data_IF_126990698317
#
_entry.id   IF_126990698317
#
_cell.length_a   1.000
_cell.length_b   1.000
_cell.length_c   1.000
_cell.angle_alpha   90.00
_cell.angle_beta   90.00
_cell.angle_gamma   90.00
#
_symmetry.space_group_name_H-M   'P 1'
#
loop_
_entity.id
_entity.type
_entity.pdbx_description
1 polymer ?
#
# COMPACT_ATOMS: atom_id res chain seq x y z
N UNK A 1 26.04 -15.68 37.49
CA UNK A 1 26.00 -16.23 36.12
C UNK A 1 24.51 -16.46 36.16
N UNK A 2 23.67 -16.14 36.90
CA UNK A 2 22.14 -16.68 37.09
C UNK A 2 21.45 -15.52 36.69
N UNK A 3 21.89 -13.61 37.41
CA UNK A 3 21.43 -12.58 37.32
C UNK A 3 21.27 -12.77 35.81
N UNK A 4 22.40 -12.78 34.68
CA UNK A 4 22.43 -12.52 33.33
C UNK A 4 21.21 -12.86 32.62
N UNK A 5 20.52 -14.04 32.73
CA UNK A 5 19.73 -14.77 31.77
C UNK A 5 18.11 -14.01 31.96
N UNK A 6 18.14 -13.60 33.47
CA UNK A 6 16.57 -13.41 33.43
C UNK A 6 16.51 -11.78 33.04
N UNK A 7 17.67 -11.24 32.83
CA UNK A 7 17.79 -9.32 32.25
C UNK A 7 17.08 -9.60 31.04
N UNK A 8 18.20 -10.48 30.18
CA UNK A 8 17.74 -10.80 28.84
C UNK A 8 16.54 -11.56 28.67
N UNK A 9 15.78 -12.48 28.95
CA UNK A 9 14.25 -12.72 29.40
C UNK A 9 13.26 -11.51 29.34
N UNK A 10 13.65 -10.65 30.05
CA UNK A 10 12.60 -9.36 30.25
C UNK A 10 12.96 -8.37 29.21
N UNK A 11 13.80 -8.47 28.50
CA UNK A 11 14.08 -7.43 27.69
C UNK A 11 13.39 -8.27 25.99
N UNK A 12 13.75 -9.38 26.16
CA UNK A 12 12.79 -9.73 24.89
C UNK A 12 11.55 -9.81 25.21
N UNK A 13 10.77 -10.08 26.42
CA UNK A 13 9.54 -9.84 26.37
C UNK A 13 8.72 -8.34 26.48
N UNK A 14 9.55 -7.44 26.94
CA UNK A 14 8.82 -5.65 26.34
C UNK A 14 9.65 -5.40 25.06
N UNK A 15 9.98 -6.06 24.12
CA UNK A 15 10.11 -6.07 22.95
C UNK A 15 9.13 -6.75 22.16
N UNK A 16 8.77 -8.09 22.36
CA UNK A 16 7.71 -8.25 21.83
C UNK A 16 6.25 -8.03 22.22
N UNK A 17 5.68 -7.30 23.41
CA UNK A 17 4.81 -6.27 23.90
C UNK A 17 5.09 -5.03 23.12
N UNK A 18 6.13 -4.25 22.65
CA UNK A 18 6.29 -3.26 21.52
C UNK A 18 5.93 -3.75 20.37
N UNK A 19 6.29 -4.92 20.20
CA UNK A 19 6.37 -5.32 18.55
C UNK A 19 4.69 -5.51 18.22
N UNK A 20 3.62 -6.13 19.24
CA UNK A 20 2.43 -6.31 19.61
C UNK A 20 1.46 -4.98 19.26
N UNK A 21 2.29 -3.76 20.07
CA UNK A 21 1.58 -3.04 20.08
C UNK A 21 1.64 -1.96 18.68
N UNK A 22 2.74 -2.33 18.27
CA UNK A 22 2.94 -1.24 16.67
C UNK A 22 2.21 -2.70 15.70
N UNK A 23 1.97 -3.55 15.47
CA UNK A 23 0.62 -4.40 14.74
C UNK A 23 -0.71 -3.91 15.53
N UNK A 24 -1.29 -3.92 16.78
CA UNK A 24 -2.20 -3.55 17.03
C UNK A 24 -2.31 -2.04 16.08
N UNK A 25 -1.75 -0.88 16.36
CA UNK A 25 -1.81 0.47 15.92
C UNK A 25 -2.07 0.31 14.24
N UNK A 26 -1.69 -0.73 13.78
CA UNK A 26 -1.32 -0.70 12.11
C UNK A 26 -3.04 -1.54 11.94
N UNK A 27 -3.63 -2.63 12.62
CA UNK A 27 -4.67 -3.16 12.60
C UNK A 27 -5.84 -1.74 12.31
N UNK A 28 -5.61 -0.77 13.47
CA UNK A 28 -6.58 -0.16 13.98
C UNK A 28 -6.68 1.16 12.80
N UNK A 29 -5.67 0.95 11.63
CA UNK A 29 -5.95 1.63 10.69
C UNK A 29 -6.93 1.28 9.18
N UNK A 30 -7.03 0.18 9.84
CA UNK A 30 -8.62 -0.62 8.87
C UNK A 30 -8.38 -0.76 7.86
N UNK A 31 -6.91 -0.69 7.22
CA UNK A 31 -6.31 -0.77 6.11
C UNK A 31 -6.32 -2.43 5.31
N UNK A 32 -6.57 -2.93 4.27
CA UNK A 32 -6.17 -4.38 3.66
C UNK A 32 -4.80 -5.06 3.87
N UNK A 33 -5.48 -6.16 4.51
CA UNK A 33 -4.21 -6.84 5.25
C UNK A 33 -4.12 -7.78 4.12
N UNK A 34 -3.56 -7.81 3.11
CA UNK A 34 -2.54 -8.65 1.87
C UNK A 34 -1.08 -8.12 2.07
N UNK A 35 -0.27 -8.83 1.29
CA UNK A 35 1.49 -8.75 1.34
C UNK A 35 1.44 -7.38 0.50
N UNK A 36 0.65 -7.47 -0.73
CA UNK A 36 0.60 -6.33 -1.48
C UNK A 36 0.72 -4.83 -1.01
N UNK A 37 -0.79 -5.07 0.15
CA UNK A 37 -1.26 -3.78 1.02
C UNK A 37 -0.45 -3.32 1.73
N UNK A 38 0.42 -4.27 2.81
CA UNK A 38 1.28 -3.97 3.65
C UNK A 38 2.14 -3.19 2.89
N UNK A 39 3.10 -3.81 1.48
CA UNK A 39 3.93 -2.84 1.32
C UNK A 39 3.34 -1.62 0.47
N UNK A 40 2.27 -1.18 0.26
CA UNK A 40 1.65 -0.36 -0.16
C UNK A 40 1.67 0.58 0.99
N UNK A 41 1.17 0.38 1.86
CA UNK A 41 0.91 1.08 3.18
C UNK A 41 2.36 2.01 3.63
N UNK A 42 3.53 0.77 3.68
CA UNK A 42 4.74 1.52 4.12
C UNK A 42 5.60 2.17 3.09
N UNK A 43 5.30 1.91 1.48
CA UNK A 43 6.38 2.66 0.39
C UNK A 43 5.18 3.71 -0.38
N UNK A 44 4.08 3.72 -0.56
CA UNK A 44 3.25 4.41 -1.18
C UNK A 44 2.24 5.12 -0.54
N UNK A 45 1.25 4.64 0.61
CA UNK A 45 0.39 5.38 1.14
C UNK A 45 0.17 6.72 1.75
N UNK A 46 1.63 7.33 1.88
CA UNK A 46 1.86 8.45 2.46
C UNK A 46 1.57 9.49 1.25
N UNK A 47 1.43 8.98 -0.03
CA UNK A 47 1.18 10.31 -1.36
C UNK A 47 -0.07 9.87 -1.30
N UNK A 48 -0.25 8.45 -2.05
CA UNK A 48 -1.35 8.09 -2.56
C UNK A 48 -2.73 7.31 -1.65
N UNK A 49 -2.61 8.08 -0.32
CA UNK A 49 -3.69 7.92 0.76
C UNK A 49 -3.73 9.23 1.50
N UNK A 50 -4.86 9.86 1.20
CA UNK A 50 -5.57 11.10 2.38
C UNK A 50 -4.98 10.45 3.64
N UNK A 51 -4.40 11.78 4.50
CA UNK A 51 -4.32 11.16 6.06
C UNK A 51 -3.44 10.01 6.63
N UNK A 52 -2.82 9.33 5.88
CA UNK A 52 -1.64 8.06 5.97
C UNK A 52 -0.80 9.33 6.99
N UNK A 53 0.01 10.33 6.64
CA UNK A 53 1.07 11.00 7.32
C UNK A 53 0.68 11.56 8.54
N UNK A 54 -0.21 11.62 9.29
CA UNK A 54 -1.20 11.64 10.46
C UNK A 54 -2.20 10.44 11.29
N UNK A 55 -1.52 9.24 10.67
CA UNK A 55 -2.55 8.45 11.46
C UNK A 55 -4.08 8.06 11.13
N UNK A 56 -4.75 9.02 10.19
CA UNK A 56 -5.65 8.67 10.32
C UNK A 56 -6.27 8.65 8.53
N UNK A 57 -5.42 7.69 7.92
CA UNK A 57 -5.97 7.22 6.93
C UNK A 57 -7.05 7.23 6.20
N UNK A 58 -7.76 8.02 5.13
CA UNK A 58 -8.88 7.47 4.40
C UNK A 58 -8.95 6.51 3.49
N UNK A 59 -9.98 5.92 2.63
CA UNK A 59 -9.40 5.35 1.58
C UNK A 59 -8.07 4.87 0.92
N UNK A 60 -7.79 4.04 0.46
CA UNK A 60 -6.25 3.52 0.13
C UNK A 60 -6.33 3.61 -1.45
N UNK A 61 -5.59 4.56 -1.83
CA UNK A 61 -5.04 4.58 -3.18
C UNK A 61 -6.20 6.18 -3.34
N UNK A 62 -6.88 6.62 -2.55
CA UNK A 62 -7.72 7.66 -2.93
C UNK A 62 -7.14 9.10 -3.05
N UNK A 63 -5.43 9.38 -3.18
CA UNK A 63 -5.11 9.93 -3.33
C UNK A 63 -5.04 11.29 -2.41
N UNK A 64 -3.94 12.10 -2.47
CA UNK A 64 -3.11 13.13 -1.90
C UNK A 64 -1.92 14.13 -2.21
N UNK A 65 -1.18 14.12 -1.72
CA UNK A 65 0.11 14.57 -2.88
C UNK A 65 0.11 14.11 -4.02
N UNK A 66 -0.09 12.60 -4.45
CA UNK A 66 0.35 11.74 -5.30
C UNK A 66 -1.37 11.66 -6.07
N UNK A 67 -2.00 11.11 -7.15
CA UNK A 67 -2.62 11.02 -7.73
C UNK A 67 -3.81 9.47 -7.47
N UNK A 68 -4.74 9.99 -7.27
CA UNK A 68 -5.34 8.90 -6.72
C UNK A 68 -5.50 7.64 -7.86
N UNK A 69 -5.03 6.92 -7.77
CA UNK A 69 -4.61 5.18 -7.72
C UNK A 69 -5.96 4.32 -8.84
N UNK A 70 -6.93 4.75 -8.59
CA UNK A 70 -8.47 4.16 -9.15
C UNK A 70 -8.73 4.31 -10.61
N UNK A 71 -7.61 4.76 -11.28
CA UNK A 71 -7.32 4.84 -12.76
C UNK A 71 -6.38 4.39 -13.48
N UNK A 72 -5.49 3.48 -12.50
CA UNK A 72 -4.42 2.83 -12.77
C UNK A 72 -4.71 1.92 -13.72
N UNK A 73 -5.82 1.05 -14.34
CA UNK A 73 -5.41 0.25 -15.30
C UNK A 73 -6.30 0.88 -16.90
N UNK A 74 -6.55 2.07 -16.91
CA UNK A 74 -6.71 3.00 -17.73
C UNK A 74 -5.08 3.69 -17.80
N UNK A 75 -4.85 3.86 -16.68
CA UNK A 75 -3.36 4.75 -17.12
C UNK A 75 -2.28 3.92 -17.32
N UNK A 76 -1.95 2.41 -16.71
CA UNK A 76 -1.09 1.35 -17.27
C UNK A 76 -2.28 0.24 -17.96
N UNK A 77 -2.29 -0.17 -19.30
CA UNK A 77 -3.06 -0.82 -19.40
C UNK A 77 -1.93 -2.40 -19.36
N UNK A 78 -1.10 -2.50 -19.98
CA UNK A 78 0.09 -3.70 -19.61
C UNK A 78 0.40 -3.46 -17.94
N UNK A 79 0.34 -4.61 -17.52
CA UNK A 79 0.85 -4.49 -15.88
C UNK A 79 2.41 -3.93 -16.21
N UNK A 80 2.74 -4.70 -16.72
CA UNK A 80 4.24 -4.46 -17.04
C UNK A 80 5.27 -3.33 -17.06
N UNK A 81 4.18 -2.49 -17.87
CA UNK A 81 4.78 -0.68 -18.44
C UNK A 81 4.32 -0.21 -16.36
N UNK A 82 3.25 -0.77 -16.04
CA UNK A 82 3.50 -0.69 -14.74
C UNK A 82 4.57 -0.84 -13.43
N UNK A 83 4.91 -1.96 -14.02
CA UNK A 83 5.74 -2.17 -12.92
C UNK A 83 7.68 -1.88 -13.17
N UNK A 84 7.44 -1.49 -14.51
CA UNK A 84 8.84 -0.81 -15.16
C UNK A 84 8.63 0.89 -14.52
N UNK A 85 7.50 1.63 -14.97
CA UNK A 85 7.16 2.16 -14.38
C UNK A 85 7.59 3.17 -12.55
N UNK A 86 6.92 2.08 -12.05
CA UNK A 86 7.47 2.07 -10.78
C UNK A 86 9.39 1.67 -10.29
N UNK A 87 9.62 0.54 -11.09
CA UNK A 87 10.77 -0.12 -10.48
C UNK A 87 11.88 1.36 -11.22
N UNK A 88 11.66 1.69 -12.38
CA UNK A 88 12.72 2.57 -13.06
C UNK A 88 12.38 4.10 -13.59
N UNK A 89 11.66 4.52 -13.59
CA UNK A 89 10.74 5.64 -13.58
C UNK A 89 10.95 5.99 -15.53
N UNK A 90 10.57 7.23 -16.12
CA UNK A 90 11.21 7.81 -16.97
C UNK A 90 11.90 9.32 -16.58
N UNK A 91 12.70 9.97 -17.86
CA UNK A 91 13.42 11.31 -17.42
C UNK A 91 12.19 12.39 -16.95
N UNK A 92 12.54 13.64 -16.32
CA UNK A 92 11.43 14.33 -15.96
C UNK A 92 11.51 15.11 -17.83
N UNK A 93 9.74 15.10 -17.37
CA UNK A 93 9.22 16.00 -18.50
C UNK A 93 8.84 14.84 -19.87
N UNK A 94 9.21 13.36 -19.85
CA UNK A 94 9.02 12.36 -20.52
C UNK A 94 7.65 11.58 -20.05
N UNK A 95 6.80 11.06 -20.80
CA UNK A 95 5.54 10.43 -21.09
C UNK A 95 6.00 9.02 -19.93
N UNK A 96 4.47 8.92 -18.98
CA UNK A 96 4.48 7.88 -18.34
C UNK A 96 2.97 7.46 -18.95
N UNK A 97 3.14 5.96 -18.88
CA UNK A 97 1.68 5.15 -19.39
C UNK A 97 0.95 5.87 -20.19
N UNK A 98 -0.48 5.87 -20.17
CA UNK A 98 -1.12 6.60 -21.55
C UNK A 98 -1.00 8.43 -21.36
N UNK A 99 -1.08 8.79 -20.27
CA UNK A 99 -1.94 10.21 -19.96
C UNK A 99 -0.81 10.86 -19.19
N UNK A 100 0.27 10.30 -18.86
CA UNK A 100 0.77 10.58 -17.09
C UNK A 100 2.36 11.23 -18.15
N UNK A 101 2.64 12.57 -17.35
CA UNK A 101 3.85 13.05 -17.79
C UNK A 101 4.83 13.11 -16.39
N UNK A 102 6.15 12.66 -16.39
CA UNK A 102 6.59 12.72 -15.21
C UNK A 102 7.45 14.10 -14.60
N UNK A 103 6.76 14.31 -13.70
CA UNK A 103 7.03 16.02 -12.80
C UNK A 103 8.23 15.59 -11.88
N UNK A 104 8.93 14.39 -11.64
CA UNK A 104 10.29 14.20 -11.27
C UNK A 104 9.29 14.25 -9.16
N UNK A 105 8.68 14.09 -9.54
CA UNK A 105 7.26 14.18 -7.67
C UNK A 105 7.94 12.70 -7.20
N UNK A 106 7.33 11.21 -7.83
CA UNK A 106 7.61 10.14 -7.65
C UNK A 106 9.03 10.07 -7.71
N UNK A 107 9.22 8.94 -6.70
CA UNK A 107 10.40 8.54 -6.46
C UNK A 107 10.43 7.22 -7.40
N UNK A 108 11.09 6.55 -7.47
CA UNK A 108 11.39 5.08 -7.96
C UNK A 108 12.02 4.44 -6.98
N UNK A 109 11.69 3.18 -7.01
CA UNK A 109 11.73 2.16 -5.96
C UNK A 109 12.25 0.38 -6.39
N UNK A 110 13.06 0.82 -7.82
CA UNK A 110 14.12 -0.52 -8.10
C UNK A 110 15.23 -0.43 -7.37
N UNK A 111 15.82 0.26 -6.21
CA UNK A 111 17.30 0.30 -5.43
C UNK A 111 16.83 -0.03 -3.93
N UNK A 112 15.18 -0.25 -3.84
CA UNK A 112 14.82 -0.43 -2.37
C UNK A 112 13.95 -1.83 -2.53
N UNK A 113 12.89 -2.21 -3.47
CA UNK A 113 12.44 -3.02 -3.81
C UNK A 113 12.79 -4.21 -4.61
N UNK A 114 12.54 -5.19 -4.36
CA UNK A 114 13.00 -6.77 -4.94
C UNK A 114 11.77 -6.22 -6.58
N UNK A 115 11.52 -7.20 -7.35
CA UNK A 115 10.67 -6.97 -8.43
C UNK A 115 9.37 -7.99 -7.88
N UNK A 116 9.77 -8.74 -7.34
CA UNK A 116 8.45 -9.89 -6.62
C UNK A 116 7.98 -8.96 -5.67
N UNK A 117 8.28 -7.69 -4.74
CA UNK A 117 7.27 -7.03 -3.97
C UNK A 117 6.90 -5.59 -5.00
N UNK A 118 7.87 -4.90 -6.15
CA UNK A 118 7.15 -4.28 -6.17
C UNK A 118 5.75 -4.72 -7.49
N UNK A 119 5.66 -5.87 -8.00
CA UNK A 119 4.85 -6.90 -8.74
C UNK A 119 3.53 -7.16 -7.61
N UNK A 120 4.20 -7.37 -6.25
CA UNK A 120 3.05 -7.62 -5.32
C UNK A 120 2.16 -6.10 -5.09
N UNK A 121 2.49 -4.56 -4.64
CA UNK A 121 2.05 -3.76 -4.85
C UNK A 121 1.16 -3.19 -5.99
N UNK A 122 1.87 -3.91 -7.43
CA UNK A 122 1.28 -3.73 -8.22
C UNK A 122 0.26 -4.32 -8.78
N UNK A 123 0.09 -5.72 -8.25
CA UNK A 123 -1.12 -6.50 -8.43
C UNK A 123 -2.43 -6.08 -7.48
N UNK A 124 -1.82 -5.76 -5.85
CA UNK A 124 -3.11 -5.33 -5.11
C UNK A 124 -3.64 -3.70 -5.76
N UNK A 125 -2.65 -2.61 -5.98
CA UNK A 125 -3.15 -1.44 -7.16
C UNK A 125 -4.17 -1.91 -7.95
N UNK A 126 -3.91 -2.60 -8.86
CA UNK A 126 -4.54 -3.06 -10.12
C UNK A 126 -5.88 -3.65 -9.69
N UNK A 127 -5.95 -4.53 -8.53
CA UNK A 127 -6.86 -5.94 -8.22
C UNK A 127 -7.84 -5.38 -7.24
N UNK A 128 -7.08 -4.60 -6.45
CA UNK A 128 -8.32 -3.95 -5.38
C UNK A 128 -8.38 -2.42 -5.70
N UNK A 129 -7.75 -1.26 -6.32
CA UNK A 129 -7.68 0.17 -5.95
C UNK A 129 -8.05 0.78 -7.73
N UNK A 130 -7.63 0.07 -8.15
CA UNK A 130 -7.97 0.11 -9.95
C UNK A 130 -9.22 -0.34 -10.39
N UNK A 131 -10.09 -1.35 -9.79
CA UNK A 131 -11.08 -1.46 -10.03
C UNK A 131 -12.14 -0.56 -10.05
N UNK A 132 -13.14 -0.34 -10.61
CA UNK A 132 -14.30 0.61 -10.72
C UNK A 132 -15.02 0.09 -9.38
N UNK A 133 -14.88 1.29 -8.48
CA UNK A 133 -15.99 0.98 -7.29
C UNK A 133 -16.93 0.22 -7.65
N UNK A 134 -17.12 -0.87 -6.77
CA UNK A 134 -18.06 -2.02 -7.33
C UNK A 134 -19.56 -1.20 -6.16
N UNK A 135 -20.24 -0.97 -6.76
CA UNK A 135 -21.57 -0.39 -6.23
C UNK A 135 -21.94 -1.37 -4.92
N UNK A 136 -21.24 -1.60 -3.88
CA UNK A 136 -21.71 -1.78 -2.73
C UNK A 136 -23.22 -1.59 -2.30
N UNK A 137 -24.12 -1.01 -3.11
CA UNK A 137 -25.00 -1.33 -2.04
C UNK A 137 -25.94 -2.83 -1.77
N UNK A 138 -25.63 -2.91 -0.52
CA UNK A 138 -26.49 -3.88 -0.19
C UNK A 138 -25.80 -5.47 -0.25
N UNK A 139 -25.18 -6.16 0.32
CA UNK A 139 -24.87 -7.28 0.49
C UNK A 139 -25.84 -8.14 1.80
N UNK A 140 -26.55 -7.17 2.47
CA UNK A 140 -27.21 -7.39 3.48
C UNK A 140 -29.01 -7.12 3.23
N UNK A 141 -29.68 -7.93 2.50
CA UNK A 141 -30.93 -8.40 2.24
C UNK A 141 -31.16 -9.98 1.76
N UNK A 142 -32.05 -10.52 2.40
CA UNK A 142 -32.46 -11.93 2.18
C UNK A 142 -31.86 -13.72 2.34
N UNK A 143 -31.67 -13.25 3.22
CA UNK A 143 -32.13 -14.94 3.76
C UNK A 143 -33.40 -14.66 4.95
N UNK A 144 -34.56 -15.18 4.78
CA UNK A 144 -35.85 -15.21 4.80
C UNK A 144 -37.33 -15.45 3.86
N UNK A 145 -37.05 -16.21 3.69
CA UNK A 145 -38.17 -17.01 2.25
C UNK A 145 -38.20 -17.98 1.49
N UNK A 146 -38.21 -19.54 2.91
CA UNK A 146 -39.21 -20.40 1.91
C UNK A 146 -39.06 -21.41 3.12
#
# INVERSE_FOLDING_TARGET
AEDSAAAAEGDEAEAAEATVARIEAEIALDQPASYGAGLFNTNCARCHTAGWSYGEPGEPGGGAMGPPLANVLTQFPLREDHVEWVTNGVEVGEQYGRFGQNEGRMPYFGRQLTQPQIAAIIEYEREELGQPIADTAGSDATEEAS
#
